data_IF_462343797918
#
_entry.id   IF_462343797918
#
_cell.length_a   1.000
_cell.length_b   1.000
_cell.length_c   1.000
_cell.angle_alpha   90.00
_cell.angle_beta   90.00
_cell.angle_gamma   90.00
#
_symmetry.space_group_name_H-M   'P 1'
#
loop_
_entity.id
_entity.type
_entity.pdbx_description
1 polymer ?
#
# COMPACT_ATOMS: atom_id res chain seq x y z
N UNK A 1 -6.88 2.47 10.43
CA UNK A 1 -8.02 1.48 10.38
C UNK A 1 -8.44 1.19 9.45
N UNK A 2 -8.27 -0.05 8.72
CA UNK A 2 -8.44 -0.48 7.57
C UNK A 2 -9.94 -1.31 8.46
N UNK A 3 -11.21 -0.84 7.89
CA UNK A 3 -12.07 -1.57 8.72
C UNK A 3 -12.51 -2.97 8.29
N UNK A 4 -11.98 -3.03 7.35
CA UNK A 4 -11.68 -4.54 6.19
C UNK A 4 -10.70 -5.13 6.58
N UNK A 5 -10.23 -6.32 7.94
CA UNK A 5 -9.31 -7.02 7.81
C UNK A 5 -9.41 -8.45 7.87
N UNK A 6 -10.76 -9.08 7.83
CA UNK A 6 -11.16 -9.94 7.13
C UNK A 6 -11.82 -10.81 6.13
N UNK A 7 -11.76 -11.48 5.62
CA UNK A 7 -11.61 -12.43 4.16
C UNK A 7 -13.33 -12.20 3.93
N UNK A 8 -14.20 -11.90 5.04
CA UNK A 8 -15.56 -12.48 5.13
C UNK A 8 -16.64 -12.03 4.62
N UNK A 9 -15.99 -10.17 3.71
CA UNK A 9 -17.15 -9.28 3.61
C UNK A 9 -16.56 -9.36 1.80
N UNK A 10 -16.54 -10.16 1.10
CA UNK A 10 -15.50 -9.89 -0.46
C UNK A 10 -16.81 -9.83 -1.26
N UNK A 11 -17.91 -9.68 -1.21
CA UNK A 11 -18.92 -10.05 -2.25
C UNK A 11 -20.16 -9.16 -1.99
N UNK A 12 -20.06 -8.13 -2.89
CA UNK A 12 -20.74 -6.84 -2.91
C UNK A 12 -22.54 -6.87 -2.21
N UNK A 13 -22.69 -8.58 -2.80
CA UNK A 13 -24.20 -8.88 -1.63
C UNK A 13 -23.68 -8.72 -0.11
N UNK A 14 -23.25 -9.14 0.40
CA UNK A 14 -22.58 -9.48 1.78
C UNK A 14 -22.44 -7.89 2.13
N UNK A 15 -21.69 -6.78 1.42
CA UNK A 15 -21.53 -5.93 1.67
C UNK A 15 -22.69 -4.51 1.43
N UNK A 16 -23.66 -4.49 0.62
CA UNK A 16 -24.12 -4.14 0.97
C UNK A 16 -25.92 -4.32 1.75
N UNK A 17 -25.98 -5.52 2.38
CA UNK A 17 -26.58 -6.18 3.30
C UNK A 17 -26.30 -5.60 4.58
N UNK A 18 -24.80 -5.34 5.16
CA UNK A 18 -24.06 -4.94 6.47
C UNK A 18 -24.39 -3.57 6.72
N UNK A 19 -23.98 -3.15 5.41
CA UNK A 19 -23.46 -1.58 5.22
C UNK A 19 -24.66 -0.41 4.52
N UNK A 20 -26.09 -0.60 4.26
CA UNK A 20 -26.74 -0.45 3.42
C UNK A 20 -27.05 0.84 3.99
N UNK A 21 -26.76 1.99 5.13
CA UNK A 21 -27.26 3.16 5.24
C UNK A 21 -25.62 4.04 6.27
N UNK A 22 -26.16 4.79 6.18
CA UNK A 22 -24.79 5.73 7.08
C UNK A 22 -25.14 5.99 8.53
N UNK A 23 -26.05 5.29 9.20
CA UNK A 23 -26.02 4.88 10.78
C UNK A 23 -25.46 3.76 10.94
N UNK A 24 -25.34 1.94 9.92
CA UNK A 24 -24.73 1.13 10.13
C UNK A 24 -23.15 1.15 9.76
N UNK A 25 -23.05 2.00 8.93
CA UNK A 25 -21.21 2.52 8.73
C UNK A 25 -21.00 3.13 10.17
N UNK A 26 -22.00 4.24 10.14
CA UNK A 26 -21.25 5.02 11.91
C UNK A 26 -21.20 3.92 12.61
N UNK A 27 -22.08 2.92 13.28
CA UNK A 27 -22.31 2.42 14.62
C UNK A 27 -21.21 1.55 14.47
N UNK A 28 -20.85 0.43 13.44
CA UNK A 28 -19.46 0.06 12.85
C UNK A 28 -17.95 0.45 13.08
N UNK A 29 -18.08 1.71 12.72
CA UNK A 29 -16.77 2.26 12.88
C UNK A 29 -17.03 2.59 13.87
N UNK A 30 -17.54 2.77 14.75
CA UNK A 30 -17.53 3.99 16.34
C UNK A 30 -17.21 2.56 17.20
N UNK A 31 -17.82 1.19 16.93
CA UNK A 31 -17.37 -0.12 17.53
C UNK A 31 -15.90 -0.69 17.39
N UNK A 32 -15.89 -0.42 15.67
CA UNK A 32 -14.05 -0.64 15.57
C UNK A 32 -13.22 -0.09 16.20
N UNK A 33 -13.53 1.65 16.81
CA UNK A 33 -12.75 2.74 17.29
C UNK A 33 -12.81 2.10 18.79
N UNK A 34 -13.91 2.03 19.46
CA UNK A 34 -14.03 1.80 21.05
C UNK A 34 -12.75 0.08 21.25
N UNK A 35 -12.83 -0.71 20.33
CA UNK A 35 -11.73 -1.60 20.32
C UNK A 35 -10.18 -1.05 20.27
N UNK A 36 -9.94 0.31 19.57
CA UNK A 36 -8.54 0.55 19.73
C UNK A 36 -8.31 1.89 20.86
N UNK A 37 -9.36 2.09 21.22
CA UNK A 37 -9.21 3.30 22.21
C UNK A 37 -9.19 4.59 21.70
N UNK A 38 -9.12 5.56 22.72
CA UNK A 38 -9.38 7.00 22.46
C UNK A 38 -8.22 7.60 23.87
N UNK A 39 -7.39 8.58 23.17
CA UNK A 39 -6.76 9.35 23.94
C UNK A 39 -7.03 10.22 23.50
N UNK A 40 -6.90 11.40 24.45
CA UNK A 40 -7.42 12.96 24.54
C UNK A 40 -6.35 13.97 24.02
N UNK A 41 -6.50 14.08 22.86
CA UNK A 41 -4.80 14.63 23.18
C UNK A 41 -4.72 16.35 23.95
N UNK A 42 -5.51 16.97 24.93
CA UNK A 42 -5.74 18.13 25.63
C UNK A 42 -5.03 17.59 27.04
N UNK A 43 -5.00 16.35 27.79
CA UNK A 43 -5.04 15.73 28.84
C UNK A 43 -4.69 14.19 29.02
N UNK A 44 -4.41 13.68 27.90
CA UNK A 44 -4.17 12.25 27.59
C UNK A 44 -5.07 11.06 28.44
N UNK A 45 -6.18 11.71 28.65
CA UNK A 45 -6.78 10.72 29.66
C UNK A 45 -7.61 9.59 28.13
N UNK A 46 -8.29 8.41 28.78
CA UNK A 46 -8.96 7.64 27.83
C UNK A 46 -10.44 7.51 28.56
N UNK A 47 -11.15 7.77 29.59
CA UNK A 47 -12.57 7.28 30.19
C UNK A 47 -13.01 8.86 29.56
N UNK A 48 -14.11 8.52 28.82
CA UNK A 48 -15.05 9.38 28.50
C UNK A 48 -16.32 8.52 28.42
N UNK A 49 -17.60 9.86 27.92
CA UNK A 49 -18.60 9.27 27.52
C UNK A 49 -18.65 9.57 26.32
N UNK A 50 -20.06 8.88 26.41
CA UNK A 50 -20.15 8.94 24.61
C UNK A 50 -21.76 9.64 24.20
N UNK A 51 -21.65 10.66 23.83
CA UNK A 51 -22.52 11.60 22.90
C UNK A 51 -23.35 11.47 21.23
N UNK A 52 -24.24 10.51 21.64
CA UNK A 52 -25.03 9.89 20.48
C UNK A 52 -25.10 10.59 19.67
N UNK A 53 -25.89 12.19 19.87
CA UNK A 53 -26.60 13.25 19.22
C UNK A 53 -25.83 13.48 18.28
N UNK A 54 -24.42 14.06 18.59
CA UNK A 54 -23.55 14.44 18.08
C UNK A 54 -22.11 13.54 17.35
N UNK A 55 -22.15 12.27 17.69
CA UNK A 55 -20.81 11.07 17.23
C UNK A 55 -20.08 11.40 17.39
N UNK A 56 -20.18 11.70 19.19
CA UNK A 56 -18.78 12.53 19.57
C UNK A 56 -18.31 11.77 20.84
N UNK A 57 -17.07 11.86 21.28
CA UNK A 57 -16.61 11.13 22.56
C UNK A 57 -16.16 12.67 23.79
N UNK A 58 -16.52 12.49 24.28
CA UNK A 58 -16.30 13.93 25.67
C UNK A 58 -15.40 13.35 27.06
N UNK A 59 -14.42 13.73 27.03
CA UNK A 59 -13.11 13.52 27.88
C UNK A 59 -14.12 14.02 29.70
N UNK A 60 -13.66 12.95 30.11
CA UNK A 60 -14.45 13.08 31.61
C UNK A 60 -13.66 14.12 32.86
N UNK A 61 -12.12 14.05 32.19
CA UNK A 61 -11.28 14.73 32.97
C UNK A 61 -11.47 16.57 32.28
N UNK A 62 -11.42 16.86 31.21
CA UNK A 62 -10.94 18.06 30.50
C UNK A 62 -12.22 18.29 29.59
N UNK A 63 -13.12 17.78 30.02
CA UNK A 63 -14.65 17.87 29.09
C UNK A 63 -14.64 18.41 27.54
N UNK A 64 -13.18 18.31 27.14
CA UNK A 64 -12.53 18.11 24.98
C UNK A 64 -13.94 17.05 24.64
N UNK A 65 -14.55 17.82 23.51
CA UNK A 65 -14.90 16.48 22.56
C UNK A 65 -14.23 16.46 21.62
N UNK A 66 -14.06 14.96 21.21
CA UNK A 66 -13.46 14.46 20.14
C UNK A 66 -14.50 13.43 19.10
N UNK A 67 -14.66 14.13 17.48
CA UNK A 67 -15.67 13.75 17.16
C UNK A 67 -15.70 11.90 16.23
N UNK A 68 -16.25 11.16 15.95
CA UNK A 68 -16.02 10.01 15.67
C UNK A 68 -15.23 9.72 14.22
N UNK A 69 -14.73 11.34 13.68
CA UNK A 69 -13.75 10.99 12.84
C UNK A 69 -12.44 11.63 13.10
N UNK A 70 -12.69 12.41 14.23
CA UNK A 70 -11.10 13.00 14.51
C UNK A 70 -9.96 11.86 15.12
N UNK A 71 -8.98 12.11 14.09
CA UNK A 71 -7.50 11.08 14.16
C UNK A 71 -7.24 10.61 13.39
N UNK A 72 -8.57 10.40 12.30
CA UNK A 72 -8.56 9.42 11.51
C UNK A 72 -8.64 9.87 10.03
N UNK A 73 -8.17 8.64 8.83
CA UNK A 73 -8.61 9.04 7.55
C UNK A 73 -9.33 9.63 7.04
N UNK A 74 -11.15 10.01 7.76
CA UNK A 74 -12.02 10.69 7.59
C UNK A 74 -12.20 12.27 8.69
N UNK A 75 -11.26 12.54 8.88
CA UNK A 75 -10.98 13.80 9.84
C UNK A 75 -11.01 14.29 8.60
N UNK A 76 -11.79 15.72 9.32
CA UNK A 76 -12.19 16.87 8.18
C UNK A 76 -12.73 16.65 6.78
N UNK A 77 -13.31 15.55 6.62
CA UNK A 77 -14.03 14.96 5.72
C UNK A 77 -15.59 15.69 5.59
N UNK A 78 -16.31 16.04 4.93
CA UNK A 78 -17.66 16.04 5.07
C UNK A 78 -18.72 14.68 4.13
N UNK A 79 -18.15 14.06 3.53
CA UNK A 79 -18.66 12.99 2.88
C UNK A 79 -18.96 12.12 4.10
N UNK A 80 -19.81 11.51 3.23
CA UNK A 80 -20.97 10.17 4.67
C UNK A 80 -19.78 9.21 4.96
N UNK A 81 -20.12 8.55 6.03
CA UNK A 81 -19.21 7.75 5.83
C UNK A 81 -19.97 6.00 5.16
N UNK A 82 -20.95 6.18 4.38
CA UNK A 82 -21.41 5.12 3.82
C UNK A 82 -20.23 5.56 2.53
N UNK A 83 -20.43 6.49 1.85
CA UNK A 83 -18.94 6.52 1.21
C UNK A 83 -18.07 6.44 0.96
N UNK A 84 -17.64 6.76 2.26
CA UNK A 84 -15.83 6.30 2.40
C UNK A 84 -16.36 4.14 2.73
N UNK A 85 -17.42 3.83 3.14
CA UNK A 85 -17.06 1.89 2.96
C UNK A 85 -17.09 1.66 1.65
N UNK A 86 -18.12 2.44 0.84
CA UNK A 86 -18.19 2.01 -0.78
C UNK A 86 -17.29 2.09 -1.14
N UNK A 87 -16.33 3.21 -0.89
CA UNK A 87 -15.69 3.68 -1.33
C UNK A 87 -14.10 2.36 -1.14
N UNK A 88 -13.93 1.82 0.13
CA UNK A 88 -12.91 0.89 0.59
C UNK A 88 -13.32 -0.13 -0.30
N UNK A 89 -14.48 -0.41 -0.22
CA UNK A 89 -14.76 -1.82 -0.71
C UNK A 89 -14.51 -2.09 -2.13
N UNK A 90 -14.71 -0.88 -3.13
CA UNK A 90 -14.71 -0.92 -4.04
C UNK A 90 -12.91 -1.06 -5.07
N UNK A 91 -11.98 -0.38 -3.68
CA UNK A 91 -10.89 -0.31 -3.53
C UNK A 91 -10.15 -1.90 -3.88
N UNK A 92 -11.00 -2.58 -2.51
CA UNK A 92 -10.17 -3.73 -2.06
C UNK A 92 -10.86 -5.02 -3.15
N UNK A 93 -12.51 -5.09 -3.47
CA UNK A 93 -12.92 -5.76 -4.05
C UNK A 93 -12.04 -6.71 -5.71
N UNK A 94 -11.22 -5.37 -6.41
CA UNK A 94 -11.34 -5.78 -7.55
C UNK A 94 -9.32 -5.64 -7.77
N UNK A 95 -9.01 -7.13 -8.06
CA UNK A 95 -7.66 -6.90 -8.68
C UNK A 95 -7.20 -6.00 -9.41
N UNK A 96 -8.10 -5.42 -10.54
CA UNK A 96 -7.69 -4.06 -11.84
C UNK A 96 -7.69 -2.60 -10.87
N UNK A 97 -8.58 -2.68 -9.65
CA UNK A 97 -8.01 -1.03 -9.14
C UNK A 97 -8.95 -0.39 -9.82
N UNK A 98 -9.76 0.92 -9.13
CA UNK A 98 -10.24 1.94 -10.05
C UNK A 98 -9.61 3.23 -9.94
N UNK A 99 -9.63 3.70 -10.90
CA UNK A 99 -9.56 5.58 -10.98
C UNK A 99 -10.25 6.37 -10.43
N UNK A 100 -10.36 7.33 -9.66
CA UNK A 100 -10.32 7.94 -8.88
C UNK A 100 -11.73 8.38 -9.62
N UNK A 101 -11.78 9.15 -10.97
CA UNK A 101 -13.12 9.47 -11.79
C UNK A 101 -13.66 8.24 -11.81
N UNK A 102 -13.60 6.76 -12.04
CA UNK A 102 -14.45 5.67 -12.04
C UNK A 102 -15.44 5.83 -10.81
N UNK A 103 -14.36 5.47 -9.56
CA UNK A 103 -14.88 5.97 -8.40
C UNK A 103 -16.20 6.99 -8.07
N UNK A 104 -15.78 7.76 -8.45
CA UNK A 104 -16.62 9.39 -8.77
C UNK A 104 -18.41 8.83 -9.64
N UNK A 105 -18.02 7.99 -10.84
CA UNK A 105 -18.91 7.66 -11.70
C UNK A 105 -19.86 6.58 -10.47
N UNK A 106 -19.01 5.61 -10.36
CA UNK A 106 -19.46 4.72 -9.57
C UNK A 106 -20.71 4.83 -7.99
N UNK A 107 -20.21 6.30 -7.59
CA UNK A 107 -20.91 7.06 -6.40
C UNK A 107 -21.84 7.23 -6.17
N UNK A 108 -21.71 8.31 -8.07
CA UNK A 108 -23.05 9.27 -8.34
C UNK A 108 -22.53 10.64 -7.96
N UNK A 109 -21.38 10.60 -7.90
CA UNK A 109 -20.77 12.19 -6.89
C UNK A 109 -20.59 12.92 -7.76
N UNK A 110 -21.36 14.56 -8.02
CA UNK A 110 -20.80 15.56 -8.59
C UNK A 110 -19.86 15.76 -8.67
N UNK A 111 -19.21 15.93 -8.08
CA UNK A 111 -17.41 16.84 -7.41
C UNK A 111 -16.38 15.65 -7.71
N UNK A 112 -15.42 16.10 -7.94
CA UNK A 112 -14.28 15.18 -8.18
C UNK A 112 -13.05 15.27 -7.72
N UNK A 113 -12.97 16.57 -6.57
CA UNK A 113 -11.96 16.79 -5.91
C UNK A 113 -12.25 16.12 -4.48
N UNK A 114 -13.35 15.82 -3.72
CA UNK A 114 -13.47 15.18 -2.72
C UNK A 114 -13.17 13.54 -2.50
N UNK A 115 -13.69 12.86 -4.07
CA UNK A 115 -13.59 11.83 -4.36
C UNK A 115 -12.15 11.36 -4.40
N UNK A 116 -11.45 12.48 -5.34
CA UNK A 116 -9.66 12.16 -5.46
C UNK A 116 -9.27 12.34 -4.05
N UNK A 117 -9.18 13.63 -3.02
CA UNK A 117 -8.71 13.47 -1.63
C UNK A 117 -8.99 12.08 -1.23
N UNK A 118 -10.39 11.94 -1.05
CA UNK A 118 -10.46 10.29 -0.30
C UNK A 118 -10.27 9.05 -0.86
N UNK A 119 -9.86 8.75 -1.87
CA UNK A 119 -9.03 7.64 -2.53
C UNK A 119 -7.56 8.03 -2.54
N UNK A 120 -7.07 9.29 -2.28
CA UNK A 120 -5.37 9.37 -1.87
C UNK A 120 -5.35 9.41 -0.41
N UNK A 121 -6.10 9.54 0.52
CA UNK A 121 -6.00 9.40 1.69
C UNK A 121 -6.32 8.02 2.04
N UNK A 122 -7.21 6.87 1.27
CA UNK A 122 -7.34 5.22 1.50
C UNK A 122 -5.74 4.79 0.68
N UNK A 123 -5.40 5.35 0.08
CA UNK A 123 -3.50 4.56 -0.63
C UNK A 123 -2.91 4.99 0.30
N UNK A 124 -2.73 6.34 0.70
CA UNK A 124 -1.71 6.65 1.83
C UNK A 124 -2.12 5.84 3.29
N UNK A 125 -3.00 5.25 3.37
CA UNK A 125 -3.70 4.58 4.39
C UNK A 125 -2.54 2.89 4.13
N UNK A 126 -3.05 2.55 3.14
CA UNK A 126 -2.70 1.01 3.03
C UNK A 126 -1.16 1.24 2.71
N UNK A 127 -0.15 2.30 2.01
CA UNK A 127 1.07 2.21 1.94
C UNK A 127 1.37 2.24 3.34
N UNK A 128 1.12 3.25 4.50
CA UNK A 128 1.31 3.37 5.98
C UNK A 128 1.05 1.52 6.95
N UNK A 129 0.07 0.98 6.37
CA UNK A 129 0.13 -0.48 6.79
C UNK A 129 1.19 -1.40 6.26
N UNK A 130 1.41 -1.24 5.36
CA UNK A 130 2.59 -2.17 4.66
C UNK A 130 4.03 -1.97 5.03
N UNK A 131 4.46 -0.58 5.11
CA UNK A 131 4.98 0.21 6.14
C UNK A 131 5.39 -0.31 7.61
N UNK A 132 4.54 -1.27 8.00
CA UNK A 132 4.65 -2.18 9.00
C UNK A 132 5.30 -2.61 10.05
N UNK A 133 5.11 -3.70 8.37
CA UNK A 133 5.67 -5.41 8.59
C UNK A 133 7.08 -4.93 7.85
N UNK A 134 8.29 -6.34 8.36
CA UNK A 134 9.45 -6.17 7.46
C UNK A 134 9.50 -7.48 6.93
N UNK A 135 10.42 -7.35 6.18
CA UNK A 135 10.69 -8.74 5.16
C UNK A 135 11.59 -9.68 5.70
N UNK A 136 11.04 -10.78 5.58
CA UNK A 136 12.40 -12.23 6.73
C UNK A 136 12.55 -13.06 5.22
N UNK A 137 13.81 -13.80 5.58
CA UNK A 137 14.43 -14.98 5.23
C UNK A 137 14.59 -14.65 3.99
N UNK A 138 14.01 -15.59 2.83
CA UNK A 138 14.40 -15.60 1.54
C UNK A 138 13.48 -14.39 0.85
N UNK A 139 14.27 -13.65 0.53
CA UNK A 139 13.57 -12.12 -0.67
C UNK A 139 14.06 -12.24 -1.86
N UNK A 140 13.53 -11.62 -2.74
CA UNK A 140 13.77 -11.73 -4.21
C UNK A 140 13.64 -9.78 -4.11
N UNK A 141 14.83 -9.44 -4.91
CA UNK A 141 14.87 -7.85 -5.19
C UNK A 141 15.07 -7.81 -6.66
N UNK A 142 14.07 -7.01 -7.21
CA UNK A 142 14.65 -6.25 -8.27
C UNK A 142 13.98 -4.24 -8.49
N UNK A 143 14.60 -3.93 -9.59
CA UNK A 143 13.84 -2.82 -9.99
C UNK A 143 13.15 -2.54 -11.55
N UNK A 144 12.16 -1.68 -10.74
CA UNK A 144 11.00 -1.70 -11.83
C UNK A 144 10.94 0.06 -12.14
N UNK A 145 10.95 0.11 -13.50
CA UNK A 145 11.19 1.75 -13.97
C UNK A 145 9.52 1.97 -14.54
N UNK A 146 9.22 3.25 -13.60
CA UNK A 146 7.54 3.19 -14.18
C UNK A 146 7.55 4.27 -14.63
N UNK A 147 6.82 4.60 -15.92
CA UNK A 147 6.81 6.17 -16.51
C UNK A 147 5.84 7.28 -15.74
N UNK A 148 5.97 8.05 -15.57
CA UNK A 148 5.82 9.27 -15.22
C UNK A 148 5.29 10.52 -15.93
N UNK A 149 4.55 11.47 -15.49
CA UNK A 149 4.54 12.64 -15.86
C UNK A 149 5.62 13.53 -16.07
N UNK A 150 6.28 13.96 -17.25
CA UNK A 150 7.54 14.57 -17.64
C UNK A 150 7.34 15.94 -18.57
N UNK A 151 7.46 16.66 -18.32
CA UNK A 151 7.65 17.79 -19.38
C UNK A 151 8.31 18.15 -20.92
N UNK A 152 7.65 18.58 -22.22
CA UNK A 152 8.12 17.99 -23.58
C UNK A 152 9.86 18.21 -23.31
N UNK A 153 10.47 18.97 -22.92
CA UNK A 153 11.77 19.43 -22.92
C UNK A 153 12.69 17.72 -22.43
N UNK A 154 12.33 17.46 -21.05
CA UNK A 154 12.65 15.95 -20.84
C UNK A 154 12.34 14.52 -21.62
N UNK A 155 11.02 14.63 -22.65
CA UNK A 155 10.89 14.07 -23.90
C UNK A 155 11.95 14.34 -24.58
N UNK A 156 12.38 15.61 -25.04
CA UNK A 156 13.35 15.74 -26.15
C UNK A 156 15.09 15.36 -25.32
N UNK A 157 15.16 15.70 -24.59
CA UNK A 157 16.73 15.31 -23.66
C UNK A 157 16.69 13.70 -23.08
N UNK A 158 15.81 13.07 -23.68
CA UNK A 158 15.44 11.48 -22.77
C UNK A 158 17.23 10.85 -23.14
N UNK A 159 17.12 10.19 -22.65
CA UNK A 159 18.46 8.78 -22.75
C UNK A 159 17.57 7.63 -22.65
N UNK A 160 17.66 7.10 -22.99
CA UNK A 160 17.27 5.39 -23.60
C UNK A 160 17.62 4.77 -22.50
N UNK A 161 18.48 4.85 -21.37
CA UNK A 161 19.01 3.72 -20.52
C UNK A 161 18.51 4.46 -18.77
N UNK A 162 18.79 3.71 -17.67
CA UNK A 162 18.67 4.17 -16.32
C UNK A 162 19.30 5.35 -16.12
N UNK A 163 17.87 6.18 -15.30
CA UNK A 163 18.48 7.36 -15.23
C UNK A 163 17.58 8.81 -16.07
N UNK A 164 16.70 7.81 -17.00
CA UNK A 164 15.00 8.37 -17.53
C UNK A 164 14.66 9.10 -16.99
N UNK A 165 14.70 11.32 -17.32
CA UNK A 165 13.95 11.93 -16.76
C UNK A 165 12.35 11.57 -16.58
N UNK A 166 11.51 10.75 -17.42
CA UNK A 166 10.45 9.87 -17.89
C UNK A 166 10.06 9.10 -16.89
N UNK A 167 10.99 8.57 -16.23
CA UNK A 167 10.91 6.92 -15.67
C UNK A 167 11.23 7.49 -13.97
N UNK A 168 10.30 6.21 -13.24
CA UNK A 168 10.99 6.38 -12.05
C UNK A 168 11.61 5.45 -11.33
N UNK A 169 12.20 4.97 -10.63
CA UNK A 169 12.83 3.68 -10.19
C UNK A 169 12.01 3.13 -8.91
N UNK A 170 11.46 2.33 -8.72
CA UNK A 170 10.94 1.41 -7.65
C UNK A 170 11.72 0.15 -7.57
N UNK A 171 11.54 0.25 -6.38
CA UNK A 171 12.62 -1.38 -5.69
C UNK A 171 11.30 -2.18 -5.22
N UNK A 172 11.38 -3.21 -5.98
CA UNK A 172 10.43 -4.07 -5.39
C UNK A 172 11.20 -5.34 -5.00
N UNK A 173 10.83 -5.52 -3.59
CA UNK A 173 11.02 -6.82 -2.67
C UNK A 173 9.85 -7.68 -2.68
N UNK A 174 10.29 -9.02 -2.59
CA UNK A 174 8.87 -10.24 -2.34
C UNK A 174 9.40 -11.10 -1.52
N UNK A 175 9.30 -11.59 -0.36
CA UNK A 175 9.48 -12.86 -0.16
C UNK A 175 9.25 -14.17 -0.75
N UNK A 176 9.85 -14.66 -0.63
CA UNK A 176 9.69 -16.19 -1.73
C UNK A 176 10.10 -17.30 -0.59
N UNK A 177 9.54 -17.62 0.30
CA UNK A 177 9.51 -18.77 1.24
C UNK A 177 9.34 -20.45 0.44
N UNK A 178 10.51 -20.76 0.60
CA UNK A 178 10.55 -22.53 -0.18
C UNK A 178 9.41 -23.26 0.65
N UNK A 179 8.55 -23.81 0.78
CA UNK A 179 7.35 -24.35 1.41
C UNK A 179 7.34 -25.98 0.28
N UNK A 180 7.46 -27.16 1.16
CA UNK A 180 6.81 -28.47 0.55
C UNK A 180 5.90 -28.84 1.45
N UNK A 181 4.59 -28.95 0.38
CA UNK A 181 3.47 -30.09 0.94
C UNK A 181 3.94 -31.38 1.51
N UNK A 182 3.94 -31.41 2.63
CA UNK A 182 4.22 -33.01 3.24
C UNK A 182 3.80 -33.96 2.86
N UNK A 183 2.48 -34.06 2.19
CA UNK A 183 1.51 -35.36 1.65
C UNK A 183 1.96 -35.36 0.29
N UNK A 184 2.48 -34.59 -0.84
CA UNK A 184 2.81 -34.75 -2.41
C UNK A 184 4.37 -34.68 -2.67
N UNK A 185 5.33 -34.06 -1.60
CA UNK A 185 6.65 -33.74 -1.97
C UNK A 185 6.65 -32.52 -2.56
N UNK A 186 5.66 -31.39 -3.00
CA UNK A 186 5.90 -31.04 -3.93
C UNK A 186 6.58 -29.35 -3.52
N UNK A 187 7.50 -29.02 -3.93
CA UNK A 187 8.32 -27.62 -3.59
C UNK A 187 7.60 -27.19 -4.28
N UNK A 188 7.31 -25.73 -3.69
CA UNK A 188 6.56 -24.48 -4.15
C UNK A 188 7.36 -23.32 -3.19
N UNK A 189 8.00 -22.04 -4.17
CA UNK A 189 7.83 -20.71 -3.63
C UNK A 189 6.48 -19.82 -3.30
N UNK A 190 6.72 -19.52 -2.09
CA UNK A 190 5.67 -18.99 -1.61
C UNK A 190 5.55 -17.64 -0.92
N UNK A 191 4.98 -16.20 -1.55
CA UNK A 191 5.09 -14.73 -1.43
C UNK A 191 4.00 -14.53 -0.02
N UNK A 192 4.55 -14.15 0.89
CA UNK A 192 3.41 -13.56 1.64
C UNK A 192 3.58 -12.22 1.63
N UNK A 193 5.13 -11.54 2.19
CA UNK A 193 5.13 -10.33 1.81
C UNK A 193 5.71 -9.68 0.69
N UNK A 194 5.41 -8.24 0.28
CA UNK A 194 6.27 -7.62 -0.74
C UNK A 194 6.04 -6.08 -0.32
N UNK A 195 7.27 -5.44 -0.31
CA UNK A 195 7.61 -4.07 -0.49
C UNK A 195 7.84 -3.76 -2.13
N UNK A 196 7.07 -2.61 -1.70
CA UNK A 196 7.42 -1.12 -3.20
C UNK A 196 7.77 0.00 -3.06
N UNK A 197 9.19 0.35 -3.37
CA UNK A 197 9.62 1.71 -2.41
C UNK A 197 10.05 2.48 -3.99
N UNK A 198 9.65 3.66 -3.83
CA UNK A 198 10.37 4.74 -4.95
C UNK A 198 11.64 5.40 -4.54
N UNK A 199 12.70 4.96 -4.97
CA UNK A 199 14.27 5.53 -5.37
C UNK A 199 14.10 6.93 -5.47
N UNK A 200 14.52 7.92 -4.60
CA UNK A 200 14.10 9.68 -5.09
C UNK A 200 15.97 9.23 -6.00
N UNK A 201 16.68 9.09 -5.39
CA UNK A 201 17.73 9.22 -6.44
C UNK A 201 18.54 7.42 -6.68
N UNK A 202 19.87 7.16 -7.55
CA UNK A 202 20.21 6.41 -7.84
C UNK A 202 21.65 6.33 -6.85
N UNK A 203 21.68 6.86 -6.00
CA UNK A 203 23.16 6.81 -5.27
C UNK A 203 22.98 5.35 -4.49
N UNK A 204 24.05 4.51 -3.86
CA UNK A 204 24.01 3.40 -2.88
C UNK A 204 23.35 3.87 -1.90
N UNK A 205 24.23 4.69 -1.32
CA UNK A 205 23.43 4.71 0.17
C UNK A 205 22.32 5.34 0.38
N UNK A 206 21.49 5.86 -0.37
CA UNK A 206 19.76 5.89 -0.41
C UNK A 206 19.20 4.48 -0.69
N UNK A 207 20.05 3.56 -1.58
CA UNK A 207 19.12 2.14 -1.71
C UNK A 207 19.34 1.64 -0.66
N UNK A 208 20.47 1.32 -0.15
CA UNK A 208 20.48 0.65 1.18
C UNK A 208 20.17 0.88 2.29
N UNK A 209 19.60 2.78 2.64
CA UNK A 209 19.12 2.41 3.95
C UNK A 209 17.57 2.67 3.29
N UNK A 210 16.85 1.99 2.43
CA UNK A 210 15.76 1.78 1.95
C UNK A 210 15.32 0.55 2.16
N UNK A 211 16.88 -0.31 1.72
CA UNK A 211 16.24 -1.50 1.71
C UNK A 211 16.57 -2.34 2.95
N UNK A 212 17.67 -2.32 4.46
CA UNK A 212 17.79 -1.82 5.67
C UNK A 212 16.52 -1.58 6.48
N UNK A 213 15.74 -0.82 6.20
CA UNK A 213 14.69 -0.68 6.57
C UNK A 213 13.54 -1.60 5.95
N UNK A 214 13.45 -2.08 5.08
CA UNK A 214 12.47 -2.96 4.85
C UNK A 214 12.38 -4.70 4.79
N UNK A 215 13.87 -5.23 5.99
CA UNK A 215 14.74 -6.20 6.04
C UNK A 215 13.95 -6.44 7.68
N UNK A 216 13.76 -7.51 7.95
CA UNK A 216 13.89 -7.74 9.84
C UNK A 216 15.25 -7.83 10.43
N UNK A 217 16.31 -8.71 9.57
CA UNK A 217 17.18 -8.82 10.23
C UNK A 217 18.21 -9.52 9.28
N UNK A 218 19.75 -9.27 9.64
CA UNK A 218 20.69 -9.69 8.79
C UNK A 218 20.93 -10.74 8.54
N UNK A 219 20.45 -11.97 8.68
CA UNK A 219 20.10 -13.20 8.56
C UNK A 219 19.38 -13.08 7.28
N UNK A 220 18.64 -12.58 6.23
CA UNK A 220 18.03 -12.33 5.54
C UNK A 220 19.01 -12.94 4.24
N UNK A 221 18.49 -13.43 3.63
CA UNK A 221 19.08 -14.28 1.89
C UNK A 221 18.44 -13.60 0.99
N UNK A 222 19.18 -13.00 -0.08
CA UNK A 222 18.60 -12.13 -1.14
C UNK A 222 19.15 -12.49 -2.51
N UNK A 223 18.17 -12.51 -3.46
CA UNK A 223 18.34 -12.77 -4.64
C UNK A 223 17.77 -11.67 -5.53
N UNK A 224 19.18 -11.36 -6.25
CA UNK A 224 19.06 -10.18 -7.41
C UNK A 224 19.34 -10.97 -9.06
N UNK A 225 19.19 -9.53 -9.64
CA UNK A 225 19.69 -9.81 -11.29
C UNK A 225 21.10 -9.65 -10.76
N UNK A 226 22.06 -9.43 -12.03
CA UNK A 226 23.45 -9.07 -11.97
C UNK A 226 23.41 -7.45 -12.12
N UNK A 227 23.00 -6.30 -11.79
CA UNK A 227 22.54 -5.06 -11.75
C UNK A 227 23.97 -4.32 -11.30
N UNK A 228 24.22 -3.67 -11.61
CA UNK A 228 25.95 -2.72 -10.88
C UNK A 228 25.24 -2.20 -9.80
N UNK A 229 24.19 -1.90 -9.34
CA UNK A 229 23.67 -0.99 -8.62
C UNK A 229 23.84 -1.67 -7.39
N UNK A 230 24.01 -2.51 -7.19
CA UNK A 230 23.86 -3.30 -6.09
C UNK A 230 25.42 -3.69 -5.22
N UNK A 231 25.85 -2.36 -4.88
CA UNK A 231 27.78 -2.62 -4.56
C UNK A 231 27.88 -3.31 -2.96
N UNK A 232 26.47 -2.87 -2.16
CA UNK A 232 27.12 -3.00 -0.80
C UNK A 232 25.75 -4.09 0.06
N UNK A 233 24.65 -4.35 -0.59
CA UNK A 233 23.69 -5.25 -0.39
C UNK A 233 24.35 -6.76 0.39
N UNK A 234 25.62 -7.54 0.25
CA UNK A 234 26.26 -7.91 0.80
C UNK A 234 26.26 -7.85 2.61
N UNK A 235 26.83 -6.50 2.80
CA UNK A 235 27.15 -5.65 3.86
C UNK A 235 25.78 -6.15 4.73
N UNK A 236 24.64 -6.06 4.51
CA UNK A 236 23.18 -5.62 4.92
C UNK A 236 22.86 -7.07 5.21
N UNK A 237 23.08 -8.39 4.41
CA UNK A 237 22.70 -9.62 4.78
C UNK A 237 23.48 -11.01 4.72
N UNK A 238 22.72 -11.72 5.39
CA UNK A 238 23.49 -13.26 5.70
C UNK A 238 24.23 -13.54 3.45
N UNK A 239 23.38 -13.36 2.90
CA UNK A 239 23.82 -14.26 1.76
C UNK A 239 23.39 -13.03 0.63
N UNK A 240 23.86 -12.78 -0.30
CA UNK A 240 24.05 -11.73 -1.35
C UNK A 240 23.98 -13.20 -2.43
N UNK A 241 22.81 -13.74 -3.07
CA UNK A 241 22.85 -14.39 -4.68
C UNK A 241 22.52 -13.81 -5.53
N UNK A 242 23.95 -13.58 -6.29
CA UNK A 242 23.33 -13.01 -7.92
C UNK A 242 23.25 -13.83 -9.26
N UNK A 243 22.12 -13.95 -9.92
CA UNK A 243 21.70 -14.76 -11.13
C UNK A 243 22.52 -13.75 -12.29
N UNK A 244 23.16 -14.22 -13.21
CA UNK A 244 23.12 -14.28 -14.72
C UNK A 244 21.63 -14.55 -15.14
N UNK A 245 20.74 -13.25 -15.71
CA UNK A 245 19.76 -13.88 -16.41
C UNK A 245 19.43 -14.56 -17.87
N UNK A 246 18.77 -16.08 -17.67
CA UNK A 246 18.90 -16.83 -18.59
C UNK A 246 16.91 -16.66 -18.45
N UNK A 247 16.27 -17.06 -19.79
CA UNK A 247 14.98 -17.02 -19.42
C UNK A 247 14.32 -18.11 -18.75
N UNK A 248 14.94 -19.39 -18.55
CA UNK A 248 14.66 -20.22 -17.41
C UNK A 248 15.19 -19.64 -16.00
N UNK A 249 15.85 -19.16 -15.50
CA UNK A 249 16.43 -18.89 -14.23
C UNK A 249 15.44 -17.40 -13.63
N UNK A 250 15.06 -16.59 -14.59
CA UNK A 250 14.10 -15.50 -14.74
C UNK A 250 12.90 -15.72 -14.03
N UNK A 251 12.53 -17.02 -14.41
CA UNK A 251 10.92 -17.69 -13.67
C UNK A 251 11.56 -18.24 -12.57
N UNK A 252 12.04 -18.61 -12.04
CA UNK A 252 12.64 -19.60 -10.94
C UNK A 252 12.99 -18.39 -9.85
N UNK A 253 14.17 -18.10 -10.01
CA UNK A 253 14.66 -17.06 -8.77
C UNK A 253 13.83 -15.78 -8.62
N UNK A 254 13.61 -15.14 -9.59
CA UNK A 254 13.11 -13.54 -9.31
C UNK A 254 11.40 -13.68 -9.59
N UNK A 255 10.46 -14.62 -9.45
CA UNK A 255 9.32 -15.18 -9.75
C UNK A 255 8.34 -13.57 -9.37
N UNK A 256 8.20 -13.67 -8.03
CA UNK A 256 7.36 -12.54 -7.23
C UNK A 256 7.60 -11.45 -7.96
N UNK A 257 8.81 -10.93 -8.16
CA UNK A 257 9.23 -8.91 -8.28
C UNK A 257 8.70 -9.32 -9.75
N UNK A 258 8.48 -10.20 -10.37
CA UNK A 258 8.94 -9.73 -12.16
C UNK A 258 7.09 -9.70 -12.04
N UNK A 259 6.23 -10.38 -11.76
CA UNK A 259 4.69 -10.86 -11.64
C UNK A 259 4.64 -9.33 -10.69
N UNK A 260 4.90 -9.21 -9.92
CA UNK A 260 4.37 -7.63 -9.52
C UNK A 260 4.61 -6.44 -10.34
N UNK A 261 6.05 -6.40 -10.60
CA UNK A 261 6.39 -5.01 -11.52
C UNK A 261 5.39 -5.21 -13.08
N UNK A 262 5.12 -6.55 -13.53
CA UNK A 262 4.27 -6.60 -15.11
C UNK A 262 2.63 -5.99 -14.09
N UNK A 263 2.58 -6.93 -13.63
CA UNK A 263 1.13 -6.40 -12.76
C UNK A 263 1.14 -4.66 -12.87
N UNK A 264 1.82 -4.31 -11.75
CA UNK A 264 1.85 -2.64 -11.60
C UNK A 264 2.00 -2.23 -12.57
N UNK A 265 2.99 -2.16 -13.89
CA UNK A 265 3.26 -1.58 -14.67
C UNK A 265 1.67 -1.52 -15.51
N UNK A 266 0.88 -2.84 -15.54
CA UNK A 266 -0.14 -2.85 -16.53
C UNK A 266 -1.22 -2.35 -15.69
N UNK A 267 -1.38 -2.36 -14.37
CA UNK A 267 -2.32 -1.38 -13.63
C UNK A 267 -2.08 0.04 -13.89
N UNK A 268 -0.96 0.36 -14.09
CA UNK A 268 -0.96 2.33 -13.66
C UNK A 268 -1.07 2.43 -15.54
N UNK A 269 -0.95 1.66 -16.31
CA UNK A 269 -1.26 1.99 -18.00
C UNK A 269 -3.01 1.79 -18.11
N UNK A 270 -3.47 0.92 -17.22
CA UNK A 270 -5.06 0.46 -17.49
C UNK A 270 -5.91 1.70 -17.04
N UNK A 271 -5.00 2.15 -15.46
CA UNK A 271 -6.43 3.46 -14.70
C UNK A 271 -5.55 4.72 -15.09
N UNK A 272 -4.50 4.97 -15.70
CA UNK A 272 -4.04 6.22 -15.31
C UNK A 272 -3.23 6.82 -16.92
N UNK A 273 -3.82 8.16 -17.01
CA UNK A 273 -3.13 8.86 -18.25
C UNK A 273 -1.82 8.66 -18.22
N UNK A 274 -1.40 9.37 -16.62
CA UNK A 274 -0.43 9.97 -16.56
C UNK A 274 -0.10 10.09 -15.06
N UNK A 275 1.09 9.92 -13.95
CA UNK A 275 1.01 10.10 -12.92
C UNK A 275 2.11 10.73 -12.72
N UNK A 276 2.31 11.73 -11.62
CA UNK A 276 3.32 12.56 -11.18
C UNK A 276 4.08 11.83 -10.13
N UNK A 277 5.48 11.90 -9.92
CA UNK A 277 6.08 11.03 -9.59
C UNK A 277 6.00 11.53 -7.96
N UNK A 278 5.14 12.87 -7.20
CA UNK A 278 4.62 12.52 -6.01
C UNK A 278 3.84 11.70 -5.60
N UNK A 279 3.22 10.90 -6.86
CA UNK A 279 1.80 9.80 -6.58
C UNK A 279 2.07 8.10 -7.03
N UNK A 280 3.29 8.26 -7.35
CA UNK A 280 3.96 7.33 -7.31
C UNK A 280 4.03 6.46 -6.10
#
# INVERSE_FOLDING_TARGET
MFIFSENKDKNIFIFTANFDSEESCRTHFKEERDKIGIVFRKCSYTKHYWIKSQWSYECKKCRSRTSLRSGTIMQSSNLSFLIWYKTMFLLTATKKGFSSKEIQRQLGLKRYEPVWAMVHKLRKAMGQRDDRYTLEGMIEMDEGYFTIEASEQAHKTQKVVRGSKTKSNVMIMAESTVLEDIETGKIERQCRYFKAKVLEDHKADGTDQTFEKAIQDEQTIVFTDKSTSYVNIADYVEIHMTEKSSEQTTKETLKWVHIAISNAKRNFVGNYHKIKKKYL
#
